data_IF_291513548683
#
_entry.id   IF_291513548683
#
_cell.length_a   1.000
_cell.length_b   1.000
_cell.length_c   1.000
_cell.angle_alpha   90.00
_cell.angle_beta   90.00
_cell.angle_gamma   90.00
#
_symmetry.space_group_name_H-M   'P 1'
#
loop_
_entity.id
_entity.type
_entity.pdbx_description
1 polymer ?
#
# COMPACT_ATOMS: atom_id res chain seq x y z
N UNK A 1 -20.20 -21.60 -10.24
CA UNK A 1 -20.10 -21.07 -9.18
C UNK A 1 -18.53 -20.05 -9.43
N UNK A 2 -18.96 -18.76 -9.09
CA UNK A 2 -18.18 -17.53 -9.75
C UNK A 2 -17.12 -17.92 -8.40
N UNK A 3 -16.00 -17.76 -8.54
CA UNK A 3 -14.52 -17.79 -7.94
C UNK A 3 -14.78 -16.68 -6.78
N UNK A 4 -14.60 -16.60 -6.03
CA UNK A 4 -14.93 -14.86 -4.93
C UNK A 4 -13.63 -14.85 -5.37
N UNK A 5 -14.09 -13.18 -5.48
CA UNK A 5 -12.68 -12.09 -6.70
C UNK A 5 -11.31 -11.93 -4.87
N UNK A 6 -10.83 -12.20 -5.43
CA UNK A 6 -9.22 -11.98 -5.07
C UNK A 6 -9.22 -10.85 -4.23
N UNK A 7 -8.76 -10.84 -2.81
CA UNK A 7 -8.38 -9.33 -2.34
C UNK A 7 -7.25 -8.96 -2.75
N UNK A 8 -7.11 -7.40 -2.35
CA UNK A 8 -6.08 -6.73 -2.67
C UNK A 8 -5.89 -5.85 -1.44
N UNK A 9 -4.13 -5.07 -1.83
CA UNK A 9 -3.86 -4.63 -0.91
C UNK A 9 -3.82 -3.44 -1.48
N UNK A 10 -3.45 -1.96 -0.83
CA UNK A 10 -3.82 -0.72 -1.27
C UNK A 10 -3.01 -0.12 -0.38
N UNK A 11 -1.90 0.47 -1.82
CA UNK A 11 -0.49 1.50 -1.53
C UNK A 11 -1.44 2.93 -0.90
N UNK A 12 -0.40 3.45 -0.34
CA UNK A 12 -0.63 4.74 0.97
C UNK A 12 -1.37 5.31 -0.31
N UNK A 13 -0.65 5.72 -1.50
CA UNK A 13 -1.03 6.78 -2.51
C UNK A 13 -2.60 6.57 -2.71
N UNK A 14 -3.16 5.21 -3.18
CA UNK A 14 -4.43 4.79 -3.46
C UNK A 14 -5.11 5.17 -2.15
N UNK A 15 -5.08 5.16 -0.81
CA UNK A 15 -5.46 5.33 0.21
C UNK A 15 -5.98 7.18 0.75
N UNK A 16 -5.13 7.71 -0.13
CA UNK A 16 -5.01 8.93 -0.29
C UNK A 16 -5.93 9.79 -0.94
N UNK A 17 -5.93 8.71 -2.38
CA UNK A 17 -6.94 9.36 -3.87
C UNK A 17 -8.47 8.96 -3.33
N UNK A 18 -8.48 7.81 -2.81
CA UNK A 18 -9.94 7.00 -2.43
C UNK A 18 -10.57 8.30 -1.59
N UNK A 19 -10.02 9.04 -0.56
CA UNK A 19 -10.37 10.30 -0.26
C UNK A 19 -10.60 11.54 -1.02
N UNK A 20 -10.10 11.37 -1.88
CA UNK A 20 -10.12 12.87 -3.07
C UNK A 20 -10.54 12.41 -4.10
N UNK A 21 -11.17 11.34 -4.32
CA UNK A 21 -12.64 11.42 -5.02
C UNK A 21 -11.99 10.41 -6.40
N UNK A 22 -11.12 9.51 -6.13
CA UNK A 22 -10.49 8.21 -7.13
C UNK A 22 -12.34 7.17 -7.21
N UNK A 23 -12.43 6.75 -8.34
CA UNK A 23 -13.74 5.90 -8.13
C UNK A 23 -13.86 4.79 -7.88
N UNK A 24 -14.32 4.30 -7.16
CA UNK A 24 -14.31 2.87 -6.21
C UNK A 24 -14.49 1.60 -7.29
N UNK A 25 -14.90 2.14 -8.71
CA UNK A 25 -15.61 1.09 -9.63
C UNK A 25 -14.26 0.89 -10.10
N UNK A 26 -13.29 1.20 -10.52
CA UNK A 26 -12.11 1.69 -10.55
C UNK A 26 -10.59 0.13 -9.89
N UNK A 27 -11.50 0.19 -8.76
CA UNK A 27 -10.48 -0.77 -7.71
C UNK A 27 -11.21 -2.53 -8.21
N UNK A 28 -10.09 -3.32 -7.70
CA UNK A 28 -10.42 -4.39 -7.96
C UNK A 28 -11.63 -5.02 -7.10
N UNK A 29 -12.85 -5.62 -7.78
CA UNK A 29 -14.18 -6.09 -6.89
C UNK A 29 -13.70 -6.92 -5.63
N UNK A 30 -12.91 -7.28 -5.19
CA UNK A 30 -12.72 -8.30 -4.25
C UNK A 30 -12.31 -7.41 -3.03
N UNK A 31 -12.00 -7.78 -1.66
CA UNK A 31 -12.16 -7.50 -0.98
C UNK A 31 -10.62 -6.52 -0.55
N UNK A 32 -10.92 -5.11 -0.25
CA UNK A 32 -9.80 -4.51 -0.17
C UNK A 32 -9.15 -4.06 1.31
N UNK A 33 -8.02 -4.06 1.58
CA UNK A 33 -6.95 -3.98 2.89
C UNK A 33 -6.36 -3.21 2.58
N UNK A 34 -5.78 -2.69 3.91
CA UNK A 34 -4.25 -1.49 4.12
C UNK A 34 -3.54 -2.27 4.91
N UNK A 35 -1.99 -1.71 5.07
CA UNK A 35 -0.95 -2.01 5.64
C UNK A 35 -1.00 -1.04 7.11
N UNK A 36 -0.55 -1.22 7.82
CA UNK A 36 -0.01 -0.75 8.96
C UNK A 36 0.93 0.45 8.49
N UNK A 37 1.76 -0.34 8.02
CA UNK A 37 2.57 1.08 7.26
C UNK A 37 2.07 2.35 6.31
N UNK A 38 0.72 1.82 6.25
CA UNK A 38 0.01 3.10 5.67
C UNK A 38 -0.33 3.97 6.60
N UNK A 39 -1.09 3.39 7.78
CA UNK A 39 -1.16 4.14 9.05
C UNK A 39 -0.39 5.01 9.24
N UNK A 40 0.78 4.18 9.26
CA UNK A 40 2.05 5.47 9.92
C UNK A 40 2.75 6.55 8.98
N UNK A 41 2.27 5.99 8.06
CA UNK A 41 2.49 7.52 6.82
C UNK A 41 1.36 8.81 6.95
N UNK A 42 0.12 8.29 6.90
CA UNK A 42 -1.03 8.99 7.49
C UNK A 42 -0.60 9.78 8.43
N UNK A 43 -0.58 9.08 9.61
CA UNK A 43 -0.59 9.61 10.78
C UNK A 43 0.91 10.33 10.89
N UNK A 44 2.01 10.03 10.75
CA UNK A 44 3.11 11.05 10.17
C UNK A 44 2.53 12.53 9.46
N UNK A 45 1.97 12.00 8.44
CA UNK A 45 1.31 13.12 7.99
C UNK A 45 0.67 14.16 8.50
N UNK A 46 -0.76 13.75 9.22
CA UNK A 46 -1.35 14.61 9.84
C UNK A 46 -0.36 15.61 11.11
N UNK A 47 0.75 15.03 11.93
CA UNK A 47 1.69 15.44 12.56
C UNK A 47 2.93 16.41 12.07
N UNK A 48 3.26 16.29 10.41
CA UNK A 48 3.77 16.90 9.90
C UNK A 48 3.37 18.31 8.81
N UNK A 49 1.97 18.12 9.25
CA UNK A 49 1.46 19.17 8.52
C UNK A 49 1.65 20.57 8.61
N UNK A 50 1.93 21.55 8.17
CA UNK A 50 2.11 23.21 8.17
C UNK A 50 0.94 23.99 8.34
N UNK A 51 -0.43 23.38 7.90
CA UNK A 51 -1.66 24.50 8.37
C UNK A 51 -2.63 23.59 9.30
N UNK A 52 -3.57 24.37 9.96
CA UNK A 52 -4.23 23.93 10.60
C UNK A 52 -5.42 22.77 9.89
N UNK A 53 -5.67 24.36 8.46
CA UNK A 53 -6.42 23.44 7.29
C UNK A 53 -6.15 21.76 6.29
N UNK A 54 -4.82 21.97 6.57
CA UNK A 54 -3.57 20.59 6.10
C UNK A 54 -4.00 19.58 6.88
N UNK A 55 -3.52 19.95 8.19
CA UNK A 55 -3.78 18.89 9.29
C UNK A 55 -5.09 18.92 9.25
N UNK A 56 -6.38 19.20 9.52
CA UNK A 56 -7.57 18.72 9.75
C UNK A 56 -8.35 18.06 8.80
N UNK A 57 -7.88 17.90 7.67
CA UNK A 57 -7.75 17.09 5.96
C UNK A 57 -7.10 16.01 6.04
N UNK A 58 -6.16 15.67 6.62
CA UNK A 58 -5.26 14.93 7.19
C UNK A 58 -5.89 13.89 7.95
N UNK A 59 -6.34 14.98 8.87
CA UNK A 59 -6.81 13.67 9.95
C UNK A 59 -8.15 13.49 9.85
N UNK A 60 -9.16 13.99 9.26
CA UNK A 60 -10.40 13.22 8.74
C UNK A 60 -10.06 12.09 7.99
N UNK A 61 -8.98 11.83 7.10
CA UNK A 61 -8.72 10.87 6.48
C UNK A 61 -8.22 9.92 7.16
N UNK A 62 -7.38 9.91 8.15
CA UNK A 62 -6.94 8.90 8.91
C UNK A 62 -8.04 8.36 9.94
N UNK A 63 -8.89 9.22 10.30
CA UNK A 63 -10.06 8.43 11.20
C UNK A 63 -10.82 8.13 10.14
N UNK A 64 -11.15 8.13 9.12
CA UNK A 64 -12.13 7.72 8.13
C UNK A 64 -11.09 6.03 7.91
N UNK A 65 -9.63 5.94 7.51
CA UNK A 65 -9.27 4.67 7.67
C UNK A 65 -9.75 3.63 8.60
N UNK A 66 -9.23 4.36 9.82
CA UNK A 66 -8.88 3.57 11.09
C UNK A 66 -10.94 2.93 11.88
N UNK A 67 -12.01 4.01 11.10
CA UNK A 67 -13.10 3.30 11.47
C UNK A 67 -13.63 2.09 9.93
N UNK A 68 -12.76 2.30 8.83
CA UNK A 68 -12.95 1.25 8.04
C UNK A 68 -12.56 0.32 7.45
N UNK A 69 -11.17 -0.14 8.39
CA UNK A 69 -9.87 -0.84 8.33
C UNK A 69 -9.60 -1.58 9.11
N UNK A 70 -8.87 -2.62 9.25
CA UNK A 70 -8.08 -3.37 10.21
C UNK A 70 -6.67 -3.84 9.59
N UNK A 71 -5.94 -2.59 10.10
CA UNK A 71 -4.32 -2.83 8.85
C UNK A 71 -3.88 -3.99 9.20
N UNK A 72 -3.09 -4.56 8.46
CA UNK A 72 -2.38 -5.65 8.11
C UNK A 72 -0.82 -5.07 8.73
N UNK A 73 -0.35 -6.31 9.90
CA UNK A 73 0.89 -5.76 10.15
C UNK A 73 2.33 -6.20 9.29
N UNK A 74 3.35 -5.35 9.73
CA UNK A 74 4.52 -5.99 8.82
C UNK A 74 5.33 -6.97 9.45
N UNK A 75 4.58 -8.21 9.84
CA UNK A 75 5.39 -9.56 10.63
C UNK A 75 6.31 -10.18 10.17
N UNK A 76 6.54 -11.24 10.67
CA UNK A 76 8.17 -12.12 10.05
C UNK A 76 7.64 -13.06 8.70
N UNK A 77 6.53 -13.21 8.23
CA UNK A 77 6.72 -13.56 6.65
C UNK A 77 7.21 -12.26 5.92
N UNK A 78 6.24 -10.88 5.52
CA UNK A 78 6.22 -9.89 5.49
C UNK A 78 7.73 -9.54 5.62
N UNK A 79 7.91 -9.76 5.89
CA UNK A 79 10.21 -9.59 6.76
C UNK A 79 10.68 -10.16 6.20
N UNK A 80 10.57 -11.39 5.62
CA UNK A 80 11.25 -12.58 4.73
C UNK A 80 11.26 -12.39 3.23
N UNK A 81 9.64 -11.46 2.76
CA UNK A 81 9.41 -10.72 1.53
C UNK A 81 9.97 -9.75 1.03
N UNK A 82 10.13 -8.57 1.66
CA UNK A 82 11.18 -7.66 1.90
C UNK A 82 12.19 -8.64 1.30
N UNK A 83 12.87 -9.13 1.79
CA UNK A 83 14.94 -9.18 1.98
C UNK A 83 14.80 -9.58 0.53
N UNK A 84 13.68 -10.41 0.11
CA UNK A 84 13.43 -10.51 -1.27
C UNK A 84 13.43 -9.80 -2.18
N UNK A 85 12.52 -8.84 -2.15
CA UNK A 85 12.55 -7.54 -3.32
C UNK A 85 13.26 -6.77 -2.85
N UNK A 86 14.49 -6.40 -1.72
CA UNK A 86 14.98 -5.71 -1.78
C UNK A 86 16.27 -6.51 -2.40
N UNK A 87 16.42 -7.66 -2.55
CA UNK A 87 17.73 -8.11 -3.03
C UNK A 87 17.38 -7.95 -5.10
N UNK A 88 16.10 -8.38 -4.97
CA UNK A 88 16.18 -8.12 -6.56
C UNK A 88 15.83 -6.69 -7.02
N UNK A 89 15.63 -5.62 -6.40
CA UNK A 89 16.30 -3.92 -6.80
C UNK A 89 17.06 -3.77 -6.74
N UNK A 90 18.17 -4.48 -6.05
CA UNK A 90 19.64 -3.53 -6.12
C UNK A 90 20.05 -4.52 -6.90
N UNK A 91 19.70 -6.09 -7.31
CA UNK A 91 20.19 -6.38 -8.49
C UNK A 91 19.91 -5.99 -9.60
N UNK A 92 18.89 -5.18 -9.90
CA UNK A 92 17.78 -4.05 -10.66
C UNK A 92 18.95 -3.17 -11.12
N UNK A 93 19.81 -2.19 -10.06
CA UNK A 93 20.45 -0.89 -10.05
C UNK A 93 19.64 0.08 -9.28
N UNK A 94 18.49 -0.63 -8.54
CA UNK A 94 17.53 0.76 -8.34
C UNK A 94 18.51 0.82 -6.53
N UNK A 95 17.57 1.76 -6.14
CA UNK A 95 18.23 2.44 -4.57
C UNK A 95 16.71 1.91 -3.72
N UNK A 96 16.76 0.90 -2.97
CA UNK A 96 16.12 0.18 -2.05
C UNK A 96 15.36 1.14 -1.26
N UNK A 97 16.73 1.86 -0.24
CA UNK A 97 16.15 2.37 0.79
C UNK A 97 14.97 4.18 0.94
N UNK A 98 15.57 4.24 -1.02
CA UNK A 98 14.52 5.41 -1.32
C UNK A 98 12.53 5.07 -1.19
N UNK A 99 12.31 3.72 -1.23
CA UNK A 99 11.39 2.93 -1.35
C UNK A 99 10.66 1.85 -0.11
N UNK A 100 11.50 2.21 1.13
CA UNK A 100 11.39 1.39 2.72
C UNK A 100 10.13 1.10 2.69
N UNK A 101 9.33 1.92 2.54
CA UNK A 101 7.95 2.05 2.77
C UNK A 101 7.13 0.96 1.63
N UNK A 102 6.87 1.61 0.54
CA UNK A 102 6.74 0.79 -0.59
C UNK A 102 6.88 -0.49 -0.67
N UNK A 103 7.97 -0.98 -0.05
CA UNK A 103 8.45 -2.81 0.02
C UNK A 103 7.83 -3.18 0.78
N UNK A 104 7.75 -2.39 2.28
CA UNK A 104 7.61 -3.34 3.44
C UNK A 104 6.10 -3.05 2.93
N UNK A 105 5.33 -2.41 2.22
CA UNK A 105 3.62 -3.09 1.74
C UNK A 105 3.42 -3.78 0.67
N UNK A 106 4.60 -2.99 -0.40
CA UNK A 106 4.42 -4.34 -1.21
C UNK A 106 5.15 -6.40 -0.62
N UNK A 107 5.95 -6.08 -0.21
CA UNK A 107 5.83 -7.37 0.96
C UNK A 107 4.66 -7.65 1.79
N UNK A 108 4.00 -7.58 2.38
CA UNK A 108 2.47 -7.88 3.01
C UNK A 108 1.60 -8.45 1.75
N UNK A 109 1.69 -7.64 0.56
CA UNK A 109 0.87 -8.07 -0.54
C UNK A 109 1.27 -9.26 -1.23
N UNK A 110 2.74 -9.34 -1.04
CA UNK A 110 3.53 -10.69 -1.45
C UNK A 110 2.89 -12.00 -0.39
N UNK A 111 3.77 -11.67 1.04
CA UNK A 111 3.19 -12.38 1.76
C UNK A 111 1.97 -13.09 1.50
N UNK A 112 0.76 -12.42 1.91
CA UNK A 112 -0.57 -12.66 1.52
C UNK A 112 -0.85 -13.39 -0.08
N UNK A 113 0.06 -13.23 -1.14
CA UNK A 113 -0.24 -13.60 -2.04
C UNK A 113 -1.05 -12.77 -3.04
N UNK A 114 -0.94 -11.46 -2.68
CA UNK A 114 -2.27 -10.30 -3.03
C UNK A 114 -1.91 -9.59 -3.99
N UNK A 115 -2.51 -9.23 -4.74
CA UNK A 115 -2.16 -8.22 -5.86
C UNK A 115 -1.90 -6.20 -4.55
N UNK A 116 -0.96 -5.56 -5.39
CA UNK A 116 -1.23 -4.24 -4.77
C UNK A 116 -1.34 -3.30 -5.75
N UNK A 117 -2.54 -2.62 -5.40
CA UNK A 117 -2.75 -1.53 -5.99
C UNK A 117 -2.50 -0.18 -5.90
N UNK A 118 -1.72 0.78 -6.45
CA UNK A 118 -1.10 1.67 -6.40
C UNK A 118 -1.02 2.57 -7.95
N UNK A 119 -0.82 3.77 -7.43
CA UNK A 119 -0.91 4.84 -8.65
C UNK A 119 0.67 4.30 -9.35
N UNK A 120 1.35 3.68 -8.96
CA UNK A 120 2.95 3.80 -8.97
C UNK A 120 2.98 2.43 -9.74
N UNK A 121 2.52 1.26 -10.52
CA UNK A 121 3.07 0.28 -10.45
C UNK A 121 4.29 -0.26 -11.79
N UNK A 122 4.83 0.93 -12.25
CA UNK A 122 6.20 1.13 -12.51
C UNK A 122 6.88 0.95 -11.67
N UNK A 123 6.90 1.12 -10.71
CA UNK A 123 7.86 1.11 -9.03
C UNK A 123 7.84 -0.36 -8.95
N UNK A 124 7.48 -1.33 -9.42
CA UNK A 124 7.43 -2.75 -8.91
C UNK A 124 7.97 -3.47 -10.21
N UNK A 125 7.83 -3.30 -11.43
CA UNK A 125 8.41 -3.67 -12.41
C UNK A 125 9.49 -4.40 -12.20
N UNK A 126 9.53 -5.37 -12.22
CA UNK A 126 10.60 -6.64 -12.58
C UNK A 126 10.58 -7.42 -11.37
N UNK A 127 9.45 -7.28 -10.50
CA UNK A 127 9.12 -8.18 -9.17
C UNK A 127 8.09 -8.64 -9.32
N UNK A 128 7.08 -9.51 -10.56
CA UNK A 128 6.07 -9.87 -10.59
C UNK A 128 6.20 -11.36 -9.97
N UNK A 129 7.29 -12.03 -9.85
CA UNK A 129 7.08 -13.30 -9.27
C UNK A 129 7.10 -13.18 -7.67
N UNK A 130 7.18 -12.08 -7.55
CA UNK A 130 7.06 -11.62 -6.07
C UNK A 130 5.43 -10.99 -5.53
N UNK A 131 5.28 -10.19 -6.16
CA UNK A 131 4.06 -9.15 -6.01
C UNK A 131 3.67 -8.71 -7.58
N UNK A 132 2.44 -8.59 -7.65
CA UNK A 132 1.54 -8.13 -8.62
C UNK A 132 1.40 -7.15 -8.03
N UNK A 133 1.77 -5.94 -9.35
CA UNK A 133 1.04 -4.51 -9.02
C UNK A 133 0.03 -4.17 -9.89
N UNK A 134 -0.78 -3.51 -9.51
CA UNK A 134 -2.06 -3.23 -10.52
C UNK A 134 -1.92 -1.89 -10.25
N UNK A 135 -2.35 -1.29 -11.82
CA UNK A 135 -2.37 0.48 -11.54
C UNK A 135 -3.55 0.54 -11.56
N UNK A 136 -4.07 1.69 -10.46
CA UNK A 136 -5.62 2.55 -11.15
C UNK A 136 -5.54 4.42 -11.16
#
# INVERSE_FOLDING_TARGET
MNEPLSPALLATNVVIDLGDGLDPNSLPGGALYLSAITLAELSAGVSAAKTADEQGARLRRLQWVESSFVPLPFDAEAARFYGQLYGRIRAAGRQPRRRLADLQIAAIAGAHGWPLVTRNPSDFAGLEKLVTAIGV
#
